data_IF_825689958422
#
_entry.id   IF_825689958422
#
_cell.length_a   1.000
_cell.length_b   1.000
_cell.length_c   1.000
_cell.angle_alpha   90.00
_cell.angle_beta   90.00
_cell.angle_gamma   90.00
#
_symmetry.space_group_name_H-M   'P 1'
#
loop_
_entity.id
_entity.type
_entity.pdbx_description
1 polymer ?
#
# COMPACT_ATOMS: atom_id res chain seq x y z
N UNK A 1 1.82 21.94 -15.36
CA UNK A 1 2.84 20.84 -15.41
C UNK A 1 3.22 19.79 -14.51
N UNK A 2 3.40 18.71 -14.98
CA UNK A 2 3.02 17.11 -14.39
C UNK A 2 4.24 17.53 -13.45
N UNK A 3 4.01 17.62 -12.18
CA UNK A 3 5.13 17.78 -10.95
C UNK A 3 6.31 16.53 -10.53
N UNK A 4 5.89 15.44 -10.81
CA UNK A 4 6.73 13.93 -10.98
C UNK A 4 7.44 13.87 -12.19
N UNK A 5 7.60 14.79 -13.02
CA UNK A 5 8.51 14.36 -14.62
C UNK A 5 10.05 14.23 -14.23
N UNK A 6 10.18 13.24 -14.93
CA UNK A 6 11.59 12.50 -14.44
C UNK A 6 12.01 11.55 -13.51
N UNK A 7 10.88 11.73 -12.32
CA UNK A 7 11.01 10.80 -11.05
C UNK A 7 10.71 9.50 -11.39
N UNK A 8 11.23 8.87 -10.42
CA UNK A 8 11.26 6.80 -10.94
C UNK A 8 10.62 6.52 -9.44
N UNK A 9 9.65 6.24 -9.80
CA UNK A 9 8.61 5.58 -8.28
C UNK A 9 8.18 4.13 -8.27
N UNK A 10 8.79 3.69 -6.76
CA UNK A 10 8.13 2.08 -6.78
C UNK A 10 7.14 2.53 -5.94
N UNK A 11 5.80 1.01 -6.87
CA UNK A 11 5.02 1.29 -5.69
C UNK A 11 4.62 -0.58 -4.93
N UNK A 12 4.98 -0.75 -4.08
CA UNK A 12 4.89 -1.96 -3.20
C UNK A 12 3.07 -2.68 -3.39
N UNK A 13 2.88 -3.96 -3.39
CA UNK A 13 1.44 -4.26 -3.31
C UNK A 13 0.42 -3.97 -4.52
N UNK A 14 0.87 -3.70 -5.79
CA UNK A 14 -0.06 -2.95 -6.51
C UNK A 14 -0.85 -3.90 -7.38
N UNK A 15 -0.67 -5.87 -7.23
CA UNK A 15 -1.44 -6.31 -8.39
C UNK A 15 -2.67 -6.39 -8.08
N UNK A 16 -3.51 -5.89 -7.38
CA UNK A 16 -4.85 -5.92 -6.81
C UNK A 16 -5.42 -5.21 -7.88
N UNK A 17 -6.73 -4.92 -8.53
CA UNK A 17 -7.28 -4.63 -9.66
C UNK A 17 -7.75 -2.85 -8.82
N UNK A 18 -8.45 -3.02 -7.89
CA UNK A 18 -8.80 -2.25 -6.95
C UNK A 18 -8.15 -2.15 -5.62
N UNK A 19 -7.10 -2.13 -5.79
CA UNK A 19 -5.47 -1.82 -4.28
C UNK A 19 -5.55 -0.99 -4.56
N UNK A 20 -5.11 -0.32 -3.41
CA UNK A 20 -4.68 1.74 -3.24
C UNK A 20 -3.41 1.59 -3.52
N UNK A 21 -2.43 0.50 -3.85
CA UNK A 21 -1.37 -0.11 -4.82
C UNK A 21 -1.40 0.61 -6.07
N UNK A 22 -2.17 0.01 -6.50
CA UNK A 22 -2.52 0.28 -8.59
C UNK A 22 -2.72 1.78 -8.58
N UNK A 23 -3.75 2.14 -7.84
CA UNK A 23 -4.43 3.68 -7.79
C UNK A 23 -3.21 4.25 -7.41
N UNK A 24 -2.54 4.00 -6.51
CA UNK A 24 -0.90 5.11 -6.65
C UNK A 24 -0.53 5.03 -7.36
N UNK A 25 -0.09 4.27 -8.15
CA UNK A 25 0.99 3.75 -9.64
C UNK A 25 0.26 4.70 -10.62
N UNK A 26 -0.72 4.60 -10.65
CA UNK A 26 -1.94 5.62 -11.72
C UNK A 26 -1.38 6.69 -11.82
N UNK A 27 -2.14 7.07 -10.68
CA UNK A 27 -1.78 8.70 -10.16
C UNK A 27 -0.31 8.83 -10.56
N UNK A 28 0.58 8.18 -9.90
CA UNK A 28 2.08 8.67 -10.18
C UNK A 28 2.54 8.98 -11.54
N UNK A 29 2.16 8.01 -12.39
CA UNK A 29 2.43 7.85 -13.81
C UNK A 29 1.49 9.13 -14.19
N UNK A 30 0.14 9.71 -14.39
CA UNK A 30 -0.38 10.45 -14.47
C UNK A 30 0.40 11.80 -14.23
N UNK A 31 0.95 12.01 -12.88
CA UNK A 31 1.70 13.29 -12.63
C UNK A 31 3.14 13.13 -13.19
N UNK A 32 3.70 12.43 -13.99
CA UNK A 32 4.64 12.26 -15.15
C UNK A 32 6.02 11.54 -14.47
N UNK A 33 5.88 10.43 -13.18
CA UNK A 33 6.51 9.51 -13.14
C UNK A 33 6.82 8.61 -14.03
N UNK A 34 8.25 7.72 -13.77
CA UNK A 34 8.42 6.50 -14.16
C UNK A 34 8.06 5.73 -12.94
N UNK A 35 7.36 4.25 -13.71
CA UNK A 35 7.00 3.78 -12.41
C UNK A 35 7.80 2.24 -12.31
N UNK A 36 7.62 1.31 -11.35
CA UNK A 36 7.75 0.39 -10.90
C UNK A 36 6.89 -0.19 -10.09
N UNK A 37 5.73 -1.49 -10.48
CA UNK A 37 5.25 -2.01 -9.48
C UNK A 37 5.31 -3.33 -8.81
N UNK A 38 5.12 -3.29 -7.67
CA UNK A 38 6.02 -4.76 -7.35
C UNK A 38 4.95 -5.56 -6.40
N UNK A 39 4.74 -6.69 -6.39
CA UNK A 39 4.11 -7.27 -5.42
C UNK A 39 4.91 -8.59 -5.62
N UNK A 40 4.31 -9.99 -4.68
CA UNK A 40 4.27 -11.00 -4.22
C UNK A 40 3.89 -11.64 -5.57
N UNK A 41 2.90 -11.48 -6.17
CA UNK A 41 2.40 -12.28 -7.62
C UNK A 41 2.27 -11.22 -8.20
N UNK A 42 2.22 -11.83 -9.72
CA UNK A 42 1.90 -10.68 -11.04
C UNK A 42 0.93 -10.66 -10.94
N UNK A 43 -0.49 -11.64 -11.12
CA UNK A 43 -1.72 -11.07 -10.80
C UNK A 43 -2.47 -11.56 -9.27
N UNK A 44 -3.34 -11.60 -8.96
CA UNK A 44 -3.65 -11.56 -7.76
C UNK A 44 -4.52 -13.31 -7.97
N UNK A 45 -3.88 -13.91 -6.39
CA UNK A 45 -4.11 -15.32 -6.30
C UNK A 45 -5.69 -15.61 -6.46
N UNK A 46 -7.13 -15.00 -5.91
CA UNK A 46 -8.37 -14.52 -6.14
C UNK A 46 -8.57 -13.86 -7.05
N UNK A 47 -9.29 -13.80 -7.86
CA UNK A 47 -10.61 -13.01 -8.77
C UNK A 47 -12.26 -13.01 -8.25
N UNK A 48 -12.42 -11.81 -8.31
CA UNK A 48 -13.57 -11.68 -8.09
C UNK A 48 -14.48 -11.19 -9.23
N UNK A 49 -15.86 -11.13 -8.67
CA UNK A 49 -16.67 -9.64 -9.73
C UNK A 49 -16.17 -8.51 -10.15
N UNK A 50 -15.93 -8.29 -11.18
CA UNK A 50 -15.40 -7.07 -11.55
C UNK A 50 -13.87 -7.27 -11.50
N UNK A 51 -12.94 -8.42 -11.66
CA UNK A 51 -11.64 -8.62 -11.85
C UNK A 51 -11.74 -9.25 -13.01
N UNK A 52 -12.49 -9.85 -14.11
CA UNK A 52 -12.09 -10.41 -15.43
C UNK A 52 -11.19 -9.88 -16.11
N UNK A 53 -10.29 -10.84 -16.66
CA UNK A 53 -9.12 -10.17 -17.49
C UNK A 53 -8.32 -9.44 -16.88
N UNK A 54 -8.35 -9.17 -15.63
CA UNK A 54 -6.93 -8.17 -14.88
C UNK A 54 -5.75 -8.99 -15.27
N UNK A 55 -5.13 -7.92 -15.61
CA UNK A 55 -3.63 -8.97 -15.86
C UNK A 55 -2.56 -8.72 -15.10
N UNK A 56 -2.98 -7.70 -13.87
CA UNK A 56 -2.06 -7.79 -12.68
C UNK A 56 -1.07 -6.21 -12.95
N UNK A 57 -0.25 -6.81 -12.60
CA UNK A 57 1.44 -5.80 -12.71
C UNK A 57 1.79 -5.59 -14.28
N UNK A 58 1.09 -6.35 -15.31
CA UNK A 58 1.46 -6.51 -16.22
C UNK A 58 0.87 -4.72 -17.11
N UNK A 59 -0.68 -5.05 -17.10
CA UNK A 59 -1.35 -4.33 -17.23
C UNK A 59 -1.08 -3.14 -16.81
N UNK A 60 -0.89 -3.07 -15.38
CA UNK A 60 -0.51 -1.12 -14.79
C UNK A 60 0.60 -1.02 -15.55
N UNK A 61 1.79 -1.43 -15.55
CA UNK A 61 3.08 -0.88 -16.82
C UNK A 61 2.24 -0.70 -18.55
N UNK A 62 1.69 -1.46 -18.73
CA UNK A 62 0.89 -1.23 -20.30
C UNK A 62 0.30 0.16 -19.99
N UNK A 63 -0.87 0.71 -18.82
CA UNK A 63 -1.61 1.67 -18.67
C UNK A 63 -0.30 3.19 -18.64
N UNK A 64 0.82 2.72 -17.77
CA UNK A 64 1.60 3.81 -17.25
C UNK A 64 2.33 3.60 -18.72
N UNK A 65 2.49 2.94 -19.71
CA UNK A 65 3.35 3.34 -20.92
C UNK A 65 2.30 4.26 -21.97
N UNK A 66 1.03 3.58 -22.08
CA UNK A 66 0.44 4.50 -22.49
C UNK A 66 0.06 5.85 -22.27
N UNK A 67 0.11 6.44 -20.79
CA UNK A 67 0.60 7.82 -20.64
C UNK A 67 1.98 8.39 -20.66
N UNK A 68 3.06 7.76 -21.77
CA UNK A 68 4.15 7.52 -21.75
C UNK A 68 5.51 7.49 -21.09
N UNK A 69 4.78 7.14 -20.04
CA UNK A 69 5.96 6.85 -18.85
C UNK A 69 6.62 5.38 -19.19
N UNK A 70 7.95 5.20 -18.54
CA UNK A 70 8.76 3.94 -18.73
C UNK A 70 7.45 3.15 -17.36
N UNK A 71 7.61 1.77 -17.72
CA UNK A 71 7.20 1.60 -16.35
C UNK A 71 7.95 -0.28 -16.34
N UNK A 72 8.23 -0.72 -14.88
CA UNK A 72 8.27 -2.27 -15.00
C UNK A 72 7.58 -2.89 -13.86
N UNK A 73 7.70 -4.43 -13.95
CA UNK A 73 7.09 -4.78 -13.19
C UNK A 73 7.78 -5.65 -12.63
N UNK A 74 7.27 -6.12 -11.56
CA UNK A 74 8.42 -6.81 -10.77
C UNK A 74 7.81 -7.78 -9.26
N UNK A 75 7.98 -8.91 -9.23
CA UNK A 75 7.60 -10.00 -8.41
C UNK A 75 8.48 -10.60 -7.41
N UNK A 76 8.62 -10.00 -5.65
CA UNK A 76 9.01 -10.28 -5.09
C UNK A 76 8.55 -10.53 -3.88
N UNK A 77 9.09 -11.16 -3.03
CA UNK A 77 8.59 -11.50 -1.61
C UNK A 77 8.98 -10.47 -0.31
N UNK A 78 8.60 -9.54 -0.05
CA UNK A 78 9.00 -8.12 0.85
C UNK A 78 9.63 -8.88 2.09
N UNK A 79 9.31 -10.25 2.46
CA UNK A 79 10.24 -10.96 4.14
C UNK A 79 11.47 -11.26 3.12
N UNK A 80 12.02 -11.64 2.13
CA UNK A 80 13.17 -11.93 1.39
C UNK A 80 14.57 -10.95 1.52
N UNK A 81 14.94 -10.43 1.66
CA UNK A 81 16.23 -9.44 1.62
C UNK A 81 16.74 -9.58 0.12
N UNK A 82 17.20 -10.85 0.04
CA UNK A 82 18.00 -11.03 -1.34
C UNK A 82 16.87 -10.85 -2.90
N UNK A 83 15.59 -11.38 -2.49
CA UNK A 83 14.88 -10.54 -3.79
C UNK A 83 14.68 -9.14 -3.47
N UNK A 84 14.67 -8.54 -2.08
CA UNK A 84 14.64 -7.11 -2.78
C UNK A 84 16.09 -6.41 -2.79
N UNK A 85 17.01 -7.06 -2.96
CA UNK A 85 18.40 -6.79 -3.26
C UNK A 85 18.15 -6.65 -4.41
N UNK A 86 18.21 -7.81 -4.85
CA UNK A 86 17.83 -8.05 -6.72
C UNK A 86 17.19 -7.22 -7.23
N UNK A 87 15.59 -6.84 -6.85
CA UNK A 87 15.04 -6.07 -7.96
C UNK A 87 15.53 -4.69 -7.63
N UNK A 88 16.39 -4.00 -6.21
CA UNK A 88 17.07 -3.14 -6.25
C UNK A 88 17.85 -2.71 -7.48
N UNK A 89 18.70 -3.76 -7.47
CA UNK A 89 19.95 -3.83 -8.87
C UNK A 89 19.20 -3.72 -10.35
N UNK A 90 18.16 -4.10 -10.59
CA UNK A 90 17.05 -4.25 -11.44
C UNK A 90 16.75 -2.65 -11.99
N UNK A 91 16.17 -2.43 -10.71
CA UNK A 91 15.37 -0.90 -10.92
C UNK A 91 17.00 -0.26 -11.42
N UNK A 92 17.25 -0.43 -10.59
CA UNK A 92 19.15 0.77 -10.85
C UNK A 92 20.13 0.72 -12.50
N UNK A 93 20.15 -0.53 -12.53
CA UNK A 93 20.09 -1.04 -14.04
C UNK A 93 19.57 -0.41 -15.22
N UNK A 94 18.10 -0.49 -14.79
CA UNK A 94 16.84 -0.01 -15.81
C UNK A 94 17.09 2.05 -16.08
N UNK A 95 16.85 2.06 -14.73
CA UNK A 95 16.03 4.07 -14.20
C UNK A 95 17.93 4.47 -13.80
N UNK A 96 18.40 3.88 -13.51
CA UNK A 96 19.52 4.86 -12.97
C UNK A 96 19.11 5.53 -11.53
N UNK A 97 17.93 5.60 -11.30
CA UNK A 97 17.36 5.95 -9.93
C UNK A 97 16.55 5.88 -8.95
N UNK A 98 15.92 5.88 -8.34
CA UNK A 98 14.61 5.60 -7.59
C UNK A 98 14.75 6.59 -6.41
N UNK A 99 13.65 7.67 -6.42
CA UNK A 99 12.88 9.13 -6.21
C UNK A 99 11.65 8.81 -4.83
N UNK A 100 10.78 7.81 -5.36
CA UNK A 100 9.51 7.45 -4.41
C UNK A 100 9.47 6.27 -4.51
N UNK A 101 9.03 5.77 -2.81
CA UNK A 101 8.82 4.74 -2.39
C UNK A 101 7.13 4.61 -1.28
N UNK A 102 6.19 3.90 -2.78
CA UNK A 102 4.80 3.95 -2.06
C UNK A 102 4.85 2.53 -1.28
N UNK A 103 5.04 2.53 -0.33
CA UNK A 103 4.49 1.11 0.32
C UNK A 103 3.18 0.38 0.65
N UNK A 104 2.57 0.04 0.44
CA UNK A 104 0.89 -0.61 0.17
C UNK A 104 1.08 -1.97 0.34
N UNK A 105 1.92 -2.57 0.30
CA UNK A 105 1.71 -4.44 0.56
C UNK A 105 1.76 -4.38 1.79
N UNK A 106 0.45 -5.55 2.24
CA UNK A 106 0.11 -5.77 3.00
C UNK A 106 -1.11 -7.06 3.03
N UNK A 107 -0.90 -7.89 4.45
CA UNK A 107 -2.29 -8.87 4.48
C UNK A 107 -3.30 -8.22 5.89
N UNK A 108 -4.33 -8.51 5.73
CA UNK A 108 -5.16 -8.58 6.69
C UNK A 108 -5.52 -9.67 7.26
N UNK A 109 -4.50 -10.77 7.18
CA UNK A 109 -4.89 -12.33 8.07
C UNK A 109 -6.37 -12.31 8.75
N UNK A 110 -7.01 -13.73 8.78
CA UNK A 110 -7.84 -13.84 9.58
C UNK A 110 -8.34 -12.53 10.45
N UNK A 111 -9.85 -12.43 10.04
CA UNK A 111 -10.48 -11.20 10.40
C UNK A 111 -11.62 -11.80 11.94
N UNK A 112 -12.30 -11.26 12.60
CA UNK A 112 -13.16 -11.10 13.91
C UNK A 112 -12.57 -12.68 14.84
N UNK A 113 -11.15 -12.79 14.54
CA UNK A 113 -10.55 -14.15 15.36
C UNK A 113 -10.00 -13.56 16.79
N UNK A 114 -10.50 -13.73 17.90
CA UNK A 114 -10.28 -13.81 19.19
C UNK A 114 -8.68 -14.32 19.36
N UNK A 115 -8.26 -13.10 20.27
CA UNK A 115 -6.69 -13.37 20.17
C UNK A 115 -6.64 -15.13 20.93
N UNK A 116 -7.56 -15.43 21.81
CA UNK A 116 -6.96 -16.55 22.57
C UNK A 116 -7.33 -18.16 21.47
N UNK A 117 -8.20 -17.61 20.20
CA UNK A 117 -7.87 -18.35 18.86
C UNK A 117 -7.14 -18.36 18.20
N UNK A 118 -6.31 -17.15 17.91
CA UNK A 118 -5.28 -16.61 16.41
C UNK A 118 -4.46 -17.89 16.79
N UNK A 119 -4.13 -18.65 15.50
CA UNK A 119 -2.33 -19.41 15.81
C UNK A 119 -1.20 -18.41 15.23
N UNK A 120 -0.33 -19.29 15.83
CA UNK A 120 1.06 -18.37 16.16
C UNK A 120 1.51 -18.16 14.35
N UNK A 121 0.72 -19.42 13.61
CA UNK A 121 1.20 -19.18 11.72
C UNK A 121 -0.12 -17.86 11.33
N UNK A 122 -0.54 -17.49 12.52
CA UNK A 122 -1.48 -15.94 11.83
C UNK A 122 -0.63 -15.11 11.59
N UNK A 123 -0.49 -15.32 13.23
CA UNK A 123 0.67 -13.97 14.32
C UNK A 123 1.86 -13.37 13.18
N UNK A 124 1.90 -14.67 13.09
CA UNK A 124 3.91 -14.62 12.15
C UNK A 124 3.77 -14.06 11.21
N UNK A 125 2.63 -15.10 10.70
CA UNK A 125 2.09 -14.24 9.02
C UNK A 125 2.51 -12.71 8.55
N UNK A 126 1.27 -11.96 9.55
CA UNK A 126 0.80 -11.03 9.80
C UNK A 126 1.84 -10.03 9.92
N UNK A 127 2.65 -10.31 11.20
CA UNK A 127 4.16 -9.14 11.83
C UNK A 127 4.95 -9.53 10.48
N UNK A 128 5.02 -10.18 10.59
CA UNK A 128 6.83 -10.47 9.17
C UNK A 128 6.04 -9.93 7.58
N UNK A 129 4.63 -9.86 7.34
CA UNK A 129 5.05 -8.71 6.23
C UNK A 129 4.53 -7.59 6.42
N UNK A 130 3.38 -7.38 7.29
CA UNK A 130 3.28 -5.95 8.01
C UNK A 130 4.08 -5.47 8.33
N UNK A 131 4.96 -5.99 8.88
CA UNK A 131 6.18 -5.00 9.89
C UNK A 131 7.45 -5.20 9.32
N UNK A 132 8.05 -6.74 9.48
CA UNK A 132 9.19 -6.92 8.82
C UNK A 132 9.25 -6.28 7.66
N UNK A 133 8.69 -7.19 6.90
CA UNK A 133 8.50 -6.40 5.15
C UNK A 133 8.45 -5.04 4.77
N UNK A 134 7.74 -4.55 5.60
CA UNK A 134 8.41 -2.87 5.59
C UNK A 134 9.58 -2.49 5.88
N UNK A 135 9.48 -2.92 7.14
CA UNK A 135 11.45 -2.28 7.96
C UNK A 135 12.18 -2.51 6.57
N UNK A 136 11.94 -3.86 5.98
CA UNK A 136 13.01 -4.45 4.59
C UNK A 136 13.32 -3.39 3.53
N UNK A 137 11.93 -3.22 2.90
CA UNK A 137 11.89 -2.87 1.81
C UNK A 137 12.35 -1.24 2.24
N UNK A 138 12.21 -0.29 3.29
CA UNK A 138 12.31 0.55 3.55
C UNK A 138 13.83 1.18 3.86
N UNK A 139 14.20 -0.10 4.29
CA UNK A 139 15.88 0.30 4.40
C UNK A 139 16.94 -0.16 3.41
N UNK A 140 15.66 -1.00 2.59
CA UNK A 140 16.36 -1.10 0.81
C UNK A 140 16.60 -0.13 -0.07
N UNK A 141 15.43 0.44 0.25
CA UNK A 141 15.23 2.10 -0.57
C UNK A 141 15.88 3.15 0.33
N UNK A 142 16.10 3.27 1.60
CA UNK A 142 16.63 4.46 2.51
C UNK A 142 17.96 4.41 2.18
N UNK A 143 18.53 3.24 2.28
CA UNK A 143 20.31 3.17 1.46
C UNK A 143 20.26 3.82 0.30
N UNK A 144 20.15 3.43 -0.52
CA UNK A 144 20.43 4.07 -1.97
C UNK A 144 20.03 5.30 -2.45
N UNK A 145 18.60 6.00 -1.55
CA UNK A 145 18.41 7.17 -1.81
C UNK A 145 19.40 7.97 -0.86
N UNK A 146 19.81 7.53 0.53
CA UNK A 146 20.91 8.14 1.14
C UNK A 146 22.17 8.00 0.83
N UNK A 147 22.70 7.06 -0.01
CA UNK A 147 23.93 7.21 -0.46
C UNK A 147 24.20 8.27 -1.80
N UNK A 148 22.53 7.84 -2.62
CA UNK A 148 22.76 9.18 -4.05
C UNK A 148 22.93 10.47 -3.45
N UNK A 149 22.23 11.13 -1.90
CA UNK A 149 22.44 12.28 -1.35
C UNK A 149 21.70 13.38 -2.44
N UNK A 150 20.37 12.88 -3.04
CA UNK A 150 19.65 13.91 -3.44
C UNK A 150 18.06 13.88 -3.35
N UNK A 151 17.98 13.49 -2.34
CA UNK A 151 16.72 13.53 -1.59
C UNK A 151 15.70 12.40 -1.76
N UNK A 152 14.66 12.25 -1.31
CA UNK A 152 13.28 10.98 -1.53
C UNK A 152 12.15 11.07 -0.93
N UNK A 153 11.27 10.50 -1.48
CA UNK A 153 10.05 10.44 -0.56
C UNK A 153 9.66 8.74 -0.30
N UNK A 154 9.38 8.49 0.84
CA UNK A 154 8.90 7.70 1.40
C UNK A 154 7.22 7.37 2.04
N UNK A 155 6.67 6.51 1.64
CA UNK A 155 4.78 7.17 1.81
C UNK A 155 4.38 5.54 2.18
N UNK A 156 3.90 5.39 3.47
CA UNK A 156 3.72 3.84 4.03
C UNK A 156 2.35 3.79 4.54
N UNK A 157 1.79 2.89 3.79
CA UNK A 157 0.46 2.78 3.82
C UNK A 157 0.13 1.97 5.39
N UNK A 158 0.40 2.81 6.60
CA UNK A 158 -0.29 2.40 8.03
C UNK A 158 -2.38 1.85 7.99
N UNK A 159 -2.72 2.24 9.13
CA UNK A 159 -4.33 1.62 9.14
C UNK A 159 -4.47 2.55 10.06
N UNK A 160 -5.83 2.95 10.21
CA UNK A 160 -6.14 3.29 11.18
C UNK A 160 -6.48 2.60 12.25
N UNK A 161 -6.59 0.83 12.68
CA UNK A 161 -6.00 0.07 13.31
C UNK A 161 -4.36 -0.02 14.10
N UNK A 162 -3.94 1.20 13.06
CA UNK A 162 -2.61 1.15 14.43
C UNK A 162 -2.34 2.50 15.14
N UNK A 163 -3.76 3.36 15.17
CA UNK A 163 -4.25 4.78 15.91
C UNK A 163 -4.96 3.68 17.59
N UNK A 164 -6.11 2.59 16.93
CA UNK A 164 -6.96 1.98 17.93
C UNK A 164 -6.65 0.68 17.49
N UNK A 165 -7.21 0.00 18.76
CA UNK A 165 -7.25 -1.27 18.72
C UNK A 165 -8.49 -2.02 18.06
N UNK A 166 -8.45 -2.72 17.59
CA UNK A 166 -9.89 -3.47 16.69
C UNK A 166 -10.27 -4.63 17.00
N UNK A 167 -11.15 -5.17 17.84
CA UNK A 167 -11.29 -6.67 17.98
C UNK A 167 -11.53 -7.49 17.15
N UNK A 168 -10.60 -8.84 17.02
CA UNK A 168 -10.63 -9.86 16.48
C UNK A 168 -9.22 -9.25 15.36
N UNK A 169 -8.30 -8.56 15.44
CA UNK A 169 -7.71 -8.31 14.39
C UNK A 169 -5.85 -7.50 15.37
N UNK A 170 -6.22 -8.33 16.46
CA UNK A 170 -4.58 -7.87 17.55
C UNK A 170 -3.32 -7.85 16.64
N UNK A 171 -3.01 -8.99 16.23
CA UNK A 171 -2.19 -9.49 15.14
C UNK A 171 -1.82 -8.09 14.25
N UNK A 172 -2.81 -7.89 13.11
CA UNK A 172 -2.91 -6.62 12.33
C UNK A 172 -2.72 -5.82 13.26
N UNK A 173 -3.37 -5.04 14.27
CA UNK A 173 -3.26 -3.97 14.81
C UNK A 173 -1.79 -3.70 15.19
N UNK A 174 -1.40 -5.01 16.09
CA UNK A 174 -0.07 -4.68 16.73
C UNK A 174 0.88 -4.02 15.06
N UNK A 175 0.95 -4.99 14.46
CA UNK A 175 2.21 -4.60 13.14
C UNK A 175 1.70 -3.19 12.62
N UNK A 176 0.58 -2.84 12.45
CA UNK A 176 -0.17 -1.18 12.22
C UNK A 176 0.29 -0.55 12.83
N UNK A 177 0.29 0.03 14.10
CA UNK A 177 1.36 -0.04 15.31
C UNK A 177 2.56 0.66 15.24
N UNK A 178 3.00 -0.65 14.81
CA UNK A 178 4.92 -0.70 14.71
C UNK A 178 4.88 -0.20 13.37
N UNK A 179 3.85 0.22 12.45
CA UNK A 179 4.16 0.46 10.80
C UNK A 179 4.41 1.92 10.80
N UNK A 180 3.51 2.52 12.50
CA UNK A 180 3.39 4.47 12.51
C UNK A 180 4.63 4.73 13.16
N UNK A 181 4.67 3.86 14.07
CA UNK A 181 6.53 4.31 14.97
C UNK A 181 7.97 3.75 14.04
N UNK A 182 7.76 2.94 13.21
CA UNK A 182 9.08 2.48 11.87
C UNK A 182 8.54 4.26 10.87
N UNK A 183 7.07 4.75 10.39
CA UNK A 183 7.44 5.60 9.85
C UNK A 183 8.32 7.26 10.43
N UNK A 184 7.93 7.12 11.62
CA UNK A 184 8.12 8.30 12.64
C UNK A 184 9.85 8.27 13.06
N UNK A 185 10.27 7.02 13.54
CA UNK A 185 11.67 7.11 13.45
C UNK A 185 12.60 7.17 11.78
N UNK A 186 12.05 6.46 10.47
CA UNK A 186 12.69 6.63 9.75
C UNK A 186 12.76 8.11 9.18
N UNK A 187 11.33 9.17 9.57
CA UNK A 187 10.99 10.45 9.20
C UNK A 187 12.58 11.00 10.19
N UNK A 188 12.85 11.12 11.31
CA UNK A 188 14.15 11.40 11.98
C UNK A 188 15.40 11.19 11.57
N UNK A 189 15.51 9.72 11.20
CA UNK A 189 16.94 9.46 10.78
C UNK A 189 17.42 9.87 9.34
N UNK A 190 16.52 10.12 8.47
CA UNK A 190 16.85 10.15 7.12
C UNK A 190 16.19 11.23 6.84
N UNK A 191 15.68 12.65 7.65
CA UNK A 191 15.54 14.21 7.64
C UNK A 191 17.33 14.82 7.33
N UNK A 192 18.03 14.04 7.68
CA UNK A 192 19.74 15.09 7.19
C UNK A 192 19.90 14.25 5.75
N UNK A 193 19.13 13.45 5.23
CA UNK A 193 19.94 13.37 3.56
C UNK A 193 18.65 13.61 2.92
N UNK A 194 17.07 14.63 3.67
CA UNK A 194 16.15 15.34 2.30
C UNK A 194 15.24 14.17 1.96
N UNK A 195 15.21 13.40 2.14
CA UNK A 195 14.04 12.27 2.25
C UNK A 195 13.21 12.21 3.23
N UNK A 196 12.17 12.63 2.88
CA UNK A 196 10.79 12.65 4.02
C UNK A 196 10.30 10.94 3.78
N UNK A 197 9.93 10.84 4.91
CA UNK A 197 8.78 9.52 5.24
C UNK A 197 7.73 10.24 6.16
N UNK A 198 6.46 9.88 5.19
CA UNK A 198 4.88 9.87 5.96
C UNK A 198 4.40 8.34 5.68
N UNK A 199 3.18 8.47 6.43
CA UNK A 199 2.02 7.13 6.34
C UNK A 199 1.06 7.92 6.12
N UNK A 200 -0.20 7.23 5.64
CA UNK A 200 -1.47 6.93 5.56
C UNK A 200 -1.50 6.35 6.30
N UNK A 201 -2.75 6.39 7.19
CA UNK A 201 -3.86 5.66 7.67
C UNK A 201 -5.41 5.48 7.18
N UNK A 202 -5.00 4.65 6.34
CA UNK A 202 -7.18 4.48 5.76
C UNK A 202 -7.82 4.11 6.37
N UNK A 203 -8.75 4.07 6.79
CA UNK A 203 -10.22 3.76 7.34
C UNK A 203 -10.54 2.80 6.36
N UNK A 204 -11.93 2.65 6.41
CA UNK A 204 -12.66 1.97 5.23
C UNK A 204 -12.67 2.22 3.80
N UNK A 205 -11.67 1.58 3.06
CA UNK A 205 -11.72 1.95 1.89
C UNK A 205 -12.04 0.67 0.61
N UNK A 206 -12.55 1.08 -0.35
CA UNK A 206 -13.27 -0.04 -1.36
C UNK A 206 -11.90 -0.77 -1.79
N UNK A 207 -11.76 -1.61 -1.50
CA UNK A 207 -10.78 -2.31 -2.03
C UNK A 207 -10.77 -3.95 -2.49
N UNK A 208 -10.15 -4.62 -2.64
CA UNK A 208 -10.33 -6.30 -2.96
C UNK A 208 -9.85 -7.06 -1.67
N UNK A 209 -8.70 -6.31 -0.72
CA UNK A 209 -8.67 -6.75 0.82
C UNK A 209 -10.25 -7.36 1.56
N UNK A 210 -11.26 -7.00 0.98
CA UNK A 210 -12.80 -7.59 1.53
C UNK A 210 -13.10 -8.90 0.44
N UNK A 211 -12.67 -8.79 -0.17
CA UNK A 211 -13.14 -9.97 -1.43
C UNK A 211 -14.13 -11.23 -1.07
N UNK A 212 -12.80 -11.67 -0.03
CA UNK A 212 -13.11 -13.15 0.53
C UNK A 212 -14.27 -12.83 1.60
N UNK A 213 -13.86 -11.58 2.13
CA UNK A 213 -14.99 -11.60 3.33
C UNK A 213 -17.01 -11.47 2.89
N UNK A 214 -16.93 -11.07 1.62
CA UNK A 214 -17.90 -11.07 0.83
C UNK A 214 -18.56 -12.43 0.46
N UNK A 215 -17.35 -13.08 -0.19
CA UNK A 215 -17.14 -14.56 -0.68
C UNK A 215 -18.07 -15.32 0.35
N UNK A 216 -17.24 -15.47 1.68
CA UNK A 216 -17.26 -16.21 2.72
C UNK A 216 -19.68 -15.56 3.06
N UNK A 217 -19.37 -14.26 3.45
CA UNK A 217 -21.19 -14.17 3.55
C UNK A 217 -21.61 -14.07 2.92
N UNK A 218 -21.75 -14.23 0.96
CA UNK A 218 -22.47 -14.35 0.01
C UNK A 218 -22.95 -16.29 0.24
N UNK A 219 -22.05 -17.06 0.68
CA UNK A 219 -21.98 -18.46 0.78
C UNK A 219 -22.72 -19.09 2.52
N UNK A 220 -22.47 -18.20 3.13
CA UNK A 220 -23.22 -18.32 4.55
C UNK A 220 -24.27 -17.74 4.84
N UNK A 221 -25.26 -16.85 4.01
CA UNK A 221 -26.11 -16.02 3.84
C UNK A 221 -27.29 -16.66 2.63
N UNK A 222 -26.81 -17.60 1.72
CA UNK A 222 -27.28 -18.18 0.24
C UNK A 222 -27.71 -16.86 -0.72
N UNK A 223 -26.89 -15.42 -0.58
CA UNK A 223 -26.92 -14.51 -1.47
C UNK A 223 -26.00 -14.52 -2.42
N UNK A 224 -25.78 -13.68 -3.80
CA UNK A 224 -24.67 -13.25 -4.15
C UNK A 224 -23.52 -12.66 -3.71
N UNK A 225 -22.80 -12.60 -4.16
CA UNK A 225 -21.18 -11.59 -4.00
C UNK A 225 -21.46 -10.37 -3.77
N UNK A 226 -22.20 -9.44 -4.63
CA UNK A 226 -22.64 -8.59 -4.95
C UNK A 226 -23.58 -7.92 -4.06
N UNK A 227 -24.57 -8.56 -3.67
CA UNK A 227 -25.63 -8.21 -2.49
C UNK A 227 -24.51 -8.39 -1.02
N UNK A 228 -23.64 -9.17 -0.96
CA UNK A 228 -23.30 -9.39 0.20
C UNK A 228 -22.30 -8.13 0.55
N UNK A 229 -21.47 -7.91 -0.90
CA UNK A 229 -20.60 -6.61 -0.22
C UNK A 229 -21.73 -5.30 -0.40
N UNK A 230 -22.61 -5.28 -0.70
CA UNK A 230 -23.61 -3.84 -0.79
C UNK A 230 -23.98 -3.69 0.86
N UNK A 231 -24.20 -4.83 1.36
CA UNK A 231 -24.76 -4.75 2.31
C UNK A 231 -23.61 -4.96 3.37
N UNK A 232 -22.54 -5.52 3.71
CA UNK A 232 -21.01 -4.83 4.09
C UNK A 232 -20.75 -3.54 4.12
N UNK A 233 -21.09 -3.16 2.77
CA UNK A 233 -20.29 -1.54 2.19
C UNK A 233 -21.72 -0.74 2.99
N UNK A 234 -22.48 -1.14 3.28
CA UNK A 234 -23.85 -0.32 3.71
C UNK A 234 -23.96 0.07 5.24
N UNK A 235 -23.39 -0.85 5.87
CA UNK A 235 -22.86 -1.29 7.26
C UNK A 235 -22.21 -0.38 8.03
N UNK A 236 -21.14 -0.76 6.62
CA UNK A 236 -19.82 0.49 7.23
C UNK A 236 -20.18 1.59 6.96
N UNK A 237 -20.90 2.03 6.61
CA UNK A 237 -21.01 3.73 5.47
C UNK A 237 -21.51 4.16 7.11
N UNK A 238 -22.61 3.63 7.32
CA UNK A 238 -23.42 3.76 8.62
C UNK A 238 -22.89 4.38 9.67
N UNK A 239 -20.94 3.73 9.76
CA UNK A 239 -20.18 3.71 10.92
C UNK A 239 -19.44 4.57 10.79
N UNK A 240 -19.25 5.57 9.83
CA UNK A 240 -18.52 6.67 9.05
C UNK A 240 -19.22 7.75 9.19
N UNK A 241 -18.62 8.99 9.88
CA UNK A 241 -19.10 10.14 9.98
C UNK A 241 -19.15 10.82 8.45
N UNK A 242 -18.81 10.92 7.42
CA UNK A 242 -19.04 11.00 5.81
C UNK A 242 -20.04 9.97 5.36
N UNK A 243 -20.71 8.83 5.61
CA UNK A 243 -21.23 8.17 5.35
C UNK A 243 -20.80 7.17 4.13
N UNK A 244 -20.12 7.26 3.87
CA UNK A 244 -19.38 6.64 2.69
C UNK A 244 -17.99 5.67 2.94
N UNK A 245 -17.80 5.23 2.58
CA UNK A 245 -16.65 4.65 2.13
C UNK A 245 -15.63 5.32 1.52
N UNK A 246 -14.34 5.51 1.77
CA UNK A 246 -13.45 6.09 0.66
C UNK A 246 -12.76 5.17 -0.49
N UNK A 247 -12.63 5.91 -1.41
CA UNK A 247 -12.01 5.37 -2.65
C UNK A 247 -10.73 5.08 -2.76
N UNK A 248 -9.99 3.92 -3.65
CA UNK A 248 -8.45 3.91 -3.69
C UNK A 248 -7.82 5.30 -4.68
N UNK A 249 -8.87 6.11 -5.22
CA UNK A 249 -8.24 7.28 -6.11
C UNK A 249 -8.06 8.56 -5.18
N UNK A 250 -8.65 8.29 -3.90
CA UNK A 250 -8.94 9.26 -2.99
C UNK A 250 -7.66 9.13 -1.91
N UNK A 251 -6.92 7.51 -1.76
CA UNK A 251 -5.69 7.23 -1.16
C UNK A 251 -4.27 7.47 -2.44
N UNK A 252 -4.46 7.63 -3.58
CA UNK A 252 -3.95 7.85 -4.10
C UNK A 252 -3.57 9.23 -4.42
N UNK A 253 -4.61 10.46 -4.24
CA UNK A 253 -4.50 11.79 -4.14
C UNK A 253 -3.53 11.90 -3.23
N UNK A 254 -3.82 11.51 -1.75
CA UNK A 254 -3.09 11.84 -0.79
C UNK A 254 -1.54 11.08 -1.34
N UNK A 255 -1.18 10.46 -1.83
CA UNK A 255 -0.40 9.60 -2.06
C UNK A 255 0.87 10.58 -2.77
N UNK A 256 0.25 11.12 -3.72
CA UNK A 256 0.39 11.97 -4.66
C UNK A 256 1.20 13.05 -4.16
N UNK A 257 -0.09 13.67 -3.48
CA UNK A 257 0.58 15.59 -2.42
C UNK A 257 2.27 14.66 -1.74
N UNK A 258 1.72 13.71 -0.88
CA UNK A 258 3.24 12.98 0.29
C UNK A 258 4.20 13.01 -0.62
N UNK A 259 4.26 12.93 -2.13
CA UNK A 259 5.08 12.35 -2.95
C UNK A 259 5.67 13.44 -4.07
N UNK A 260 4.94 14.62 -3.63
CA UNK A 260 5.46 16.04 -4.31
C UNK A 260 6.12 17.12 -4.05
N UNK A 261 6.24 17.93 -4.41
CA UNK A 261 7.30 19.37 -3.98
C UNK A 261 6.37 20.00 -2.97
N UNK A 262 4.61 20.02 -2.66
CA UNK A 262 4.48 20.74 -2.00
C UNK A 262 4.47 19.84 -0.60
N UNK A 263 4.63 18.88 -0.64
CA UNK A 263 5.00 18.60 0.94
C UNK A 263 6.19 17.90 1.43
N UNK A 264 7.29 19.06 0.96
CA UNK A 264 8.95 18.79 0.90
C UNK A 264 9.18 19.32 2.84
N UNK A 265 8.38 19.89 3.78
CA UNK A 265 8.40 20.47 4.70
C UNK A 265 7.40 19.30 5.70
N UNK A 266 6.88 18.37 5.31
CA UNK A 266 6.32 17.49 5.59
C UNK A 266 7.09 16.19 5.79
N UNK A 267 6.84 15.59 7.26
CA UNK A 267 8.12 14.59 7.51
C UNK A 267 7.98 13.94 8.88
N UNK A 268 7.57 12.74 8.69
CA UNK A 268 7.15 11.98 10.06
C UNK A 268 5.58 12.18 10.55
N UNK A 269 4.65 12.34 9.54
CA UNK A 269 3.14 12.75 9.53
C UNK A 269 2.69 11.03 9.18
N UNK A 270 1.63 10.79 9.75
CA UNK A 270 0.37 9.95 9.63
C UNK A 270 -0.25 10.59 9.53
N UNK A 271 -1.30 10.56 8.01
CA UNK A 271 -2.43 11.34 8.31
C UNK A 271 -3.09 10.16 7.75
N UNK A 272 -4.89 10.43 8.70
CA UNK A 272 -5.52 9.64 8.71
C UNK A 272 -6.84 9.84 6.97
N UNK A 273 -7.09 9.50 6.67
CA UNK A 273 -7.83 8.78 5.97
C UNK A 273 -9.06 8.22 5.63
N UNK A 274 -9.84 8.68 7.04
CA UNK A 274 -11.05 7.75 7.65
C UNK A 274 -12.73 8.51 6.97
N UNK A 275 -12.60 9.59 6.77
CA UNK A 275 -13.96 9.99 6.59
C UNK A 275 -14.25 10.82 7.88
N UNK A 276 -14.04 11.06 8.78
CA UNK A 276 -14.62 11.15 9.86
C UNK A 276 -14.22 10.53 11.34
N UNK A 277 -13.38 8.89 10.77
CA UNK A 277 -12.98 8.16 12.02
C UNK A 277 -11.49 8.35 12.17
N UNK A 278 -11.03 8.51 13.48
CA UNK A 278 -9.76 8.85 13.69
C UNK A 278 -9.22 7.48 14.78
#
# INVERSE_FOLDING_TARGET
MSSLKGKVAMVTGAASKRGMGHASALKLAQEGADIIVVDKFATPKSMFPGDEGWGGLDEIVKEAEAMGRKGMALTLDINVSKEIDAAMDKVLKKFGRLDILVHAAAIRGPVGINVVDLSEKDIRSIIDIDLVGSFLICKAVAKDMAMKGKGGKIVIFCSLAGTHGVPGSAAYSAAKYGTIGLTKSLALELAKYKINVNGINPGMIVTNLRDESFQKMAEAEGITWEEARKKDQGALANRIPWGRLGTPEEAADLTYFLCSKESDYVTGEVIALGGGVT
#
